data_IF_726636840289
#
_entry.id   IF_726636840289
#
_cell.length_a   1.000
_cell.length_b   1.000
_cell.length_c   1.000
_cell.angle_alpha   90.00
_cell.angle_beta   90.00
_cell.angle_gamma   90.00
#
_symmetry.space_group_name_H-M   'P 1'
#
loop_
_entity.id
_entity.type
_entity.pdbx_description
1 polymer ?
#
# COMPACT_ATOMS: atom_id res chain seq x y z
N UNK A 1 -12.26 7.68 13.23
CA UNK A 1 -10.71 7.11 13.45
C UNK A 1 -10.52 6.04 12.11
N UNK A 2 -10.43 6.28 10.83
CA UNK A 2 -10.01 5.05 9.59
C UNK A 2 -8.84 4.44 10.16
N UNK A 3 -8.73 3.03 10.63
CA UNK A 3 -7.83 2.85 10.92
C UNK A 3 -6.96 2.36 9.45
N UNK A 4 -6.24 3.10 9.18
CA UNK A 4 -5.21 2.93 8.08
C UNK A 4 -4.45 1.36 8.00
N UNK A 5 -5.37 0.68 7.50
CA UNK A 5 -4.62 -0.63 7.11
C UNK A 5 -4.06 -0.84 5.96
N UNK A 6 -2.95 -0.57 6.21
CA UNK A 6 -1.57 -0.34 5.25
C UNK A 6 -1.89 -2.44 4.82
N UNK A 7 -1.87 -2.88 3.60
CA UNK A 7 -1.91 -3.95 3.10
C UNK A 7 -0.30 -4.86 3.21
N UNK A 8 -0.57 -6.06 4.35
CA UNK A 8 0.62 -6.48 4.98
C UNK A 8 1.90 -6.86 3.37
N UNK A 9 1.57 -7.02 2.26
CA UNK A 9 2.34 -6.94 1.11
C UNK A 9 3.10 -5.71 0.69
N UNK A 10 2.34 -4.97 1.26
CA UNK A 10 3.17 -3.14 1.24
C UNK A 10 4.41 -2.94 2.03
N UNK A 11 4.14 -3.94 3.54
CA UNK A 11 4.83 -3.75 4.77
C UNK A 11 6.22 -4.36 4.37
N UNK A 12 5.84 -5.73 3.57
CA UNK A 12 6.91 -6.92 3.12
C UNK A 12 8.00 -6.09 2.20
N UNK A 13 6.97 -5.45 0.91
CA UNK A 13 8.25 -4.81 0.25
C UNK A 13 9.44 -3.12 0.99
N UNK A 14 8.10 -2.66 1.63
CA UNK A 14 8.92 -1.73 2.39
C UNK A 14 10.46 -2.62 3.44
N UNK A 15 9.72 -3.80 3.78
CA UNK A 15 11.07 -4.53 4.73
C UNK A 15 12.43 -4.90 4.01
N UNK A 16 12.02 -5.27 2.26
CA UNK A 16 12.91 -5.84 1.45
C UNK A 16 13.04 -5.09 1.01
N UNK A 17 12.71 -3.78 0.85
CA UNK A 17 13.40 -2.28 0.14
C UNK A 17 14.33 -1.96 1.32
N UNK A 18 14.26 -1.37 2.72
CA UNK A 18 15.08 -0.75 3.81
C UNK A 18 16.29 -2.15 3.59
N UNK A 19 16.23 -3.43 3.76
CA UNK A 19 17.12 -4.90 3.71
C UNK A 19 18.17 -4.11 3.11
N UNK A 20 17.77 -3.81 1.68
CA UNK A 20 18.49 -3.56 0.77
C UNK A 20 19.87 -2.43 0.65
N UNK A 21 19.71 -1.64 1.70
CA UNK A 21 19.74 -0.17 1.65
C UNK A 21 20.77 -0.68 3.19
N UNK A 22 20.46 -1.61 4.21
CA UNK A 22 21.49 -2.11 5.22
C UNK A 22 21.96 -3.13 4.92
N UNK A 23 22.00 -4.22 4.36
CA UNK A 23 22.53 -5.13 3.94
C UNK A 23 24.75 -4.80 3.09
N UNK A 24 24.22 -3.43 2.18
CA UNK A 24 25.64 -3.18 1.76
C UNK A 24 27.02 -2.25 2.88
N UNK A 25 25.92 -1.55 3.44
CA UNK A 25 26.44 -0.77 5.33
C UNK A 25 27.02 -2.17 5.88
N UNK A 26 26.74 -3.56 6.43
CA UNK A 26 26.81 -4.15 7.44
C UNK A 26 27.80 -4.83 6.41
N UNK A 27 28.04 -5.58 5.07
CA UNK A 27 29.06 -6.31 4.59
C UNK A 27 29.82 -5.17 3.82
N UNK A 28 30.88 -3.97 4.68
CA UNK A 28 31.76 -3.06 3.76
C UNK A 28 32.89 -4.14 3.19
N UNK A 29 32.89 -5.11 3.53
CA UNK A 29 33.78 -6.46 2.58
C UNK A 29 33.31 -6.92 1.23
N UNK A 30 31.94 -6.19 1.21
CA UNK A 30 31.76 -6.22 -0.66
C UNK A 30 31.82 -4.81 -0.97
N UNK A 31 32.55 -3.95 0.05
CA UNK A 31 32.52 -2.36 -0.73
C UNK A 31 34.43 -2.33 -1.61
N UNK A 32 35.14 -3.72 -0.93
CA UNK A 32 36.44 -3.28 -1.51
C UNK A 32 37.24 -4.44 -2.40
N UNK A 33 36.34 -5.23 -2.86
CA UNK A 33 36.24 -6.17 -4.27
C UNK A 33 35.93 -5.10 -5.58
N UNK A 34 36.65 -5.55 -6.76
CA UNK A 34 36.57 -4.97 -7.98
C UNK A 34 35.02 -5.00 -8.35
N UNK A 35 34.09 -6.22 -8.12
CA UNK A 35 32.96 -5.85 -8.41
C UNK A 35 32.16 -5.32 -7.65
N UNK A 36 32.62 -4.68 -6.29
CA UNK A 36 32.10 -4.23 -5.17
C UNK A 36 31.06 -2.93 -5.84
N UNK A 37 31.40 -2.17 -6.51
CA UNK A 37 30.11 -1.36 -7.23
C UNK A 37 29.57 -1.90 -7.56
N UNK A 38 29.69 -2.27 -8.25
CA UNK A 38 28.08 -3.08 -9.21
C UNK A 38 27.12 -3.63 -8.19
N UNK A 39 27.58 -4.54 -7.62
CA UNK A 39 26.82 -5.11 -6.38
C UNK A 39 26.26 -4.25 -5.80
N UNK A 40 26.68 -3.38 -5.26
CA UNK A 40 25.99 -2.64 -4.62
C UNK A 40 25.32 -1.44 -4.99
N UNK A 41 25.37 -0.71 -6.12
CA UNK A 41 24.33 -0.37 -7.29
C UNK A 41 23.42 -1.48 -7.25
N UNK A 42 23.30 -2.74 -7.41
CA UNK A 42 21.77 -3.25 -7.71
C UNK A 42 21.61 -3.42 -6.84
N UNK A 43 22.24 -3.19 -5.53
CA UNK A 43 21.10 -3.16 -4.12
C UNK A 43 20.62 -2.50 -3.78
N UNK A 44 21.04 -0.94 -3.69
CA UNK A 44 20.22 0.16 -4.03
C UNK A 44 19.14 0.12 -5.16
N UNK A 45 19.46 0.52 -6.35
CA UNK A 45 18.37 -0.13 -6.98
C UNK A 45 17.46 -0.76 -6.65
N UNK A 46 17.36 -1.91 -6.36
CA UNK A 46 16.32 -3.31 -6.06
C UNK A 46 15.61 -2.54 -4.90
N UNK A 47 16.63 -1.92 -3.85
CA UNK A 47 15.72 -1.60 -2.92
C UNK A 47 14.67 -0.51 -3.31
N UNK A 48 15.33 0.56 -3.78
CA UNK A 48 14.33 1.92 -4.46
C UNK A 48 13.25 1.52 -5.35
N UNK A 49 13.32 0.25 -6.34
CA UNK A 49 11.91 -0.84 -6.76
C UNK A 49 11.50 -0.91 -6.29
N UNK A 50 11.52 -1.68 -4.81
CA UNK A 50 10.79 -2.42 -3.80
C UNK A 50 10.38 -1.47 -3.42
N UNK A 51 10.67 -0.41 -2.56
CA UNK A 51 10.27 0.87 -2.16
C UNK A 51 8.57 1.43 -2.99
N UNK A 52 9.06 1.48 -4.25
CA UNK A 52 8.07 2.43 -4.95
C UNK A 52 6.88 1.49 -5.39
N UNK A 53 6.97 0.04 -5.66
CA UNK A 53 6.24 -1.03 -5.47
C UNK A 53 5.31 -1.13 -4.60
N UNK A 54 5.84 -0.97 -3.83
CA UNK A 54 5.06 -0.83 -1.65
C UNK A 54 3.97 0.41 -1.91
N UNK A 55 5.31 1.59 -2.25
CA UNK A 55 3.87 2.90 -2.65
C UNK A 55 2.94 2.58 -3.57
N UNK A 56 3.17 1.98 -4.62
CA UNK A 56 2.25 2.03 -5.82
C UNK A 56 1.06 1.08 -5.09
N UNK A 57 1.56 -0.34 -4.66
CA UNK A 57 0.82 -1.16 -3.89
C UNK A 57 -0.07 -0.67 -2.65
N UNK A 58 0.40 0.08 -2.23
CA UNK A 58 -0.60 1.05 -1.25
C UNK A 58 -1.58 1.48 -1.47
N UNK A 59 -1.19 2.46 -2.08
CA UNK A 59 -1.99 3.90 -2.89
C UNK A 59 -3.06 3.16 -3.68
N UNK A 60 -2.67 2.30 -4.55
CA UNK A 60 -3.46 1.07 -5.00
C UNK A 60 -4.93 0.60 -4.36
N UNK A 61 -4.66 0.08 -3.44
CA UNK A 61 -5.48 -0.80 -2.30
C UNK A 61 -6.03 0.59 -1.57
N UNK A 62 -5.52 1.32 -1.38
CA UNK A 62 -6.46 2.41 -0.45
C UNK A 62 -7.72 3.23 -1.94
N UNK A 63 -6.95 3.01 -3.10
CA UNK A 63 -8.03 3.61 -4.34
C UNK A 63 -8.95 2.49 -4.12
N UNK A 64 -9.03 1.66 -4.43
CA UNK A 64 -9.94 0.10 -4.52
C UNK A 64 -10.67 0.45 -3.22
N UNK A 65 -10.39 0.66 -1.78
CA UNK A 65 -10.71 0.66 -0.68
C UNK A 65 -12.54 1.97 -0.54
N UNK A 66 -11.68 2.98 -1.89
CA UNK A 66 -12.29 4.10 -1.41
C UNK A 66 -13.21 3.92 -2.50
N UNK A 67 -12.95 4.06 -3.53
CA UNK A 67 -13.98 3.03 -4.72
C UNK A 67 -15.10 1.93 -4.39
N UNK A 68 -15.02 1.02 -3.44
CA UNK A 68 -15.81 0.15 -2.55
C UNK A 68 -16.48 0.79 -1.75
N UNK A 69 -16.69 1.76 -0.99
CA UNK A 69 -16.97 2.77 -0.18
C UNK A 69 -17.93 3.51 -1.17
N UNK A 70 -17.93 3.59 -2.29
CA UNK A 70 -18.47 4.70 -2.72
C UNK A 70 -19.65 4.21 -3.78
N UNK A 71 -19.88 2.63 -3.87
CA UNK A 71 -20.41 1.94 -4.70
C UNK A 71 -21.65 1.21 -3.48
N UNK A 72 -20.80 1.03 -2.30
CA UNK A 72 -21.72 0.45 -0.93
C UNK A 72 -22.61 1.81 -0.22
N UNK A 73 -22.44 2.76 -0.45
CA UNK A 73 -22.73 4.33 0.20
C UNK A 73 -24.15 4.43 -1.35
N UNK A 74 -23.48 4.35 -2.34
CA UNK A 74 -24.64 4.53 -3.44
C UNK A 74 -25.83 3.61 -3.39
N UNK A 75 -25.41 1.92 -3.02
CA UNK A 75 -26.50 0.94 -3.17
C UNK A 75 -27.38 1.27 -1.40
N UNK A 76 -26.53 1.45 -0.35
CA UNK A 76 -27.36 2.01 0.79
C UNK A 76 -28.46 2.87 0.45
N UNK A 77 -28.30 4.31 -0.34
CA UNK A 77 -29.30 4.93 -0.42
C UNK A 77 -30.37 4.98 -1.39
N UNK A 78 -30.32 3.76 -1.60
CA UNK A 78 -31.63 3.37 -3.20
C UNK A 78 -32.79 2.21 -2.15
N UNK A 79 -32.46 2.05 -1.12
CA UNK A 79 -32.72 0.60 -0.01
C UNK A 79 -33.76 1.74 1.10
N UNK A 80 -33.63 3.29 0.95
CA UNK A 80 -33.70 3.70 2.03
C UNK A 80 -35.07 4.61 1.77
N UNK A 81 -36.11 4.45 1.04
CA UNK A 81 -37.23 5.32 0.89
C UNK A 81 -37.92 5.11 2.24
N UNK A 82 -38.00 5.78 3.54
CA UNK A 82 -38.64 5.74 4.32
C UNK A 82 -40.77 5.35 3.68
N UNK A 83 -40.70 4.57 3.77
CA UNK A 83 -42.43 4.00 3.27
C UNK A 83 -43.11 5.31 4.14
N UNK A 84 -43.83 5.90 3.27
CA UNK A 84 -44.95 6.63 4.02
C UNK A 84 -46.07 5.54 4.67
N UNK A 85 -46.02 5.49 5.62
CA UNK A 85 -46.55 4.94 6.55
C UNK A 85 -48.14 6.12 6.38
N UNK A 86 -49.15 5.60 6.07
CA UNK A 86 -50.15 6.46 5.81
C UNK A 86 -50.55 7.36 7.19
N UNK A 87 -50.72 8.29 6.68
CA UNK A 87 -51.24 9.60 7.38
C UNK A 87 -52.40 9.75 6.49
N UNK A 88 -53.35 8.88 6.58
CA UNK A 88 -54.71 9.05 5.62
C UNK A 88 -55.37 9.11 7.53
N UNK A 89 -56.28 10.30 7.19
CA UNK A 89 -57.62 10.49 7.61
C UNK A 89 -57.99 9.83 8.92
N UNK A 90 -58.21 11.33 9.71
CA UNK A 90 -59.23 11.59 10.57
C UNK A 90 -59.22 12.90 11.02
#
# INVERSE_FOLDING_TARGET
>A
MTKLHTPVAAWLLYLVGASCFVLPLLFTSLQFDDGAGYAITMYYTGGFISVLLGILFHLWTRSRQAAGHKTFSAGINKDVVPHRLGETEE
#
